data_IF_131228746085
#
_entry.id   IF_131228746085
#
_cell.length_a   1.000
_cell.length_b   1.000
_cell.length_c   1.000
_cell.angle_alpha   90.00
_cell.angle_beta   90.00
_cell.angle_gamma   90.00
#
_symmetry.space_group_name_H-M   'P 1'
#
loop_
_entity.id
_entity.type
_entity.pdbx_description
1 polymer ?
#
# COMPACT_ATOMS: atom_id res chain seq x y z
N UNK A 1 -13.59 -22.54 12.89
CA UNK A 1 -13.38 -22.15 12.11
C UNK A 1 -12.85 -22.79 10.47
N UNK A 2 -13.41 -23.10 10.07
CA UNK A 2 -12.76 -24.22 9.05
C UNK A 2 -12.52 -22.56 7.61
N UNK A 3 -11.20 -22.83 7.33
CA UNK A 3 -10.67 -22.08 6.08
C UNK A 3 -10.08 -22.69 4.99
N UNK A 4 -10.78 -22.54 3.77
CA UNK A 4 -10.70 -23.14 2.68
C UNK A 4 -10.74 -21.95 1.49
N UNK A 5 -9.23 -22.41 0.54
CA UNK A 5 -8.88 -21.85 -0.32
C UNK A 5 -10.11 -22.22 -1.21
N UNK A 6 -10.63 -21.09 -2.15
CA UNK A 6 -11.43 -20.90 -3.03
C UNK A 6 -11.56 -20.57 -4.02
N UNK A 7 -10.00 -20.22 -4.66
CA UNK A 7 -9.80 -19.61 -5.97
C UNK A 7 -8.44 -18.88 -5.80
N UNK A 8 -7.82 -18.56 -6.89
CA UNK A 8 -6.55 -17.99 -7.24
C UNK A 8 -6.79 -17.31 -8.48
N UNK A 9 -6.60 -16.14 -8.67
CA UNK A 9 -6.34 -15.03 -9.62
C UNK A 9 -4.78 -15.10 -9.74
N UNK A 10 -4.47 -16.01 -11.05
CA UNK A 10 -3.20 -15.61 -11.38
C UNK A 10 -3.32 -14.03 -12.07
N UNK A 11 -2.18 -13.22 -11.44
CA UNK A 11 -1.72 -11.87 -12.25
C UNK A 11 -0.91 -11.92 -13.30
N UNK A 12 -0.67 -10.52 -14.06
CA UNK A 12 0.40 -10.85 -15.03
C UNK A 12 1.47 -11.37 -14.24
N UNK A 13 2.53 -11.86 -14.96
CA UNK A 13 4.13 -12.21 -14.83
C UNK A 13 4.67 -11.23 -15.36
N UNK A 14 5.75 -10.94 -14.35
CA UNK A 14 6.82 -10.38 -14.74
C UNK A 14 8.25 -11.52 -14.94
N UNK A 15 8.92 -10.57 -15.73
CA UNK A 15 10.11 -11.68 -16.54
C UNK A 15 10.74 -11.49 -15.41
N UNK A 16 11.19 -11.47 -14.28
CA UNK A 16 12.71 -11.29 -13.79
C UNK A 16 12.25 -12.04 -12.40
N UNK A 17 13.76 -12.62 -11.98
CA UNK A 17 13.92 -13.45 -10.97
C UNK A 17 13.57 -12.16 -9.85
N UNK A 18 12.92 -12.79 -8.79
CA UNK A 18 12.77 -12.01 -7.38
C UNK A 18 11.78 -9.90 -7.51
N UNK A 19 10.86 -10.27 -8.03
CA UNK A 19 9.70 -8.85 -8.24
C UNK A 19 8.42 -9.43 -8.07
N UNK A 20 7.83 -10.01 -7.32
CA UNK A 20 6.83 -10.03 -6.94
C UNK A 20 6.08 -8.90 -6.65
N UNK A 21 4.38 -9.31 -6.31
CA UNK A 21 3.76 -8.50 -5.75
C UNK A 21 3.74 -8.37 -4.35
N UNK A 22 3.56 -7.50 -3.21
CA UNK A 22 4.33 -7.33 -2.19
C UNK A 22 3.08 -6.18 -1.20
N UNK A 23 2.83 -4.99 -1.80
CA UNK A 23 1.60 -4.61 -1.29
C UNK A 23 0.29 -5.09 -2.06
N UNK A 24 -0.94 -5.08 -1.18
CA UNK A 24 -2.19 -5.18 -1.25
C UNK A 24 -3.11 -4.03 -0.78
N UNK A 25 -3.37 -3.08 -1.70
CA UNK A 25 -4.93 -2.71 -1.12
C UNK A 25 -6.12 -2.61 -1.86
N UNK A 26 -7.32 -2.72 -0.67
CA UNK A 26 -8.74 -2.93 -1.24
C UNK A 26 -9.76 -1.88 -1.67
N UNK A 27 -10.13 -1.09 -2.65
CA UNK A 27 -11.22 -0.66 -3.09
C UNK A 27 -12.42 -1.08 -2.72
N UNK A 28 -13.50 -1.32 -1.44
CA UNK A 28 -14.62 -1.96 -1.92
C UNK A 28 -16.13 -1.35 -3.00
N UNK A 29 -15.99 -0.65 -3.25
CA UNK A 29 -16.76 0.33 -4.51
C UNK A 29 -15.83 -0.09 -5.84
N UNK A 30 -16.77 -0.29 -6.82
CA UNK A 30 -16.00 -0.50 -7.71
C UNK A 30 -15.10 -1.92 -8.29
N UNK A 31 -15.41 -2.53 -6.82
CA UNK A 31 -14.38 -4.14 -6.77
C UNK A 31 -13.01 -4.03 -6.99
N UNK A 32 -12.36 -3.39 -6.79
CA UNK A 32 -10.73 -2.60 -7.52
C UNK A 32 -9.84 -3.19 -6.43
N UNK A 33 -8.39 -3.92 -6.93
CA UNK A 33 -7.58 -4.51 -6.26
C UNK A 33 -6.26 -3.34 -6.62
N UNK A 34 -5.39 -2.64 -5.71
CA UNK A 34 -4.64 -2.07 -6.10
C UNK A 34 -3.11 -3.11 -5.57
N UNK A 35 -2.37 -2.95 -6.47
CA UNK A 35 -1.57 -4.00 -5.85
C UNK A 35 0.19 -3.44 -6.35
N UNK A 36 1.17 -3.27 -5.35
CA UNK A 36 2.06 -3.18 -5.90
C UNK A 36 3.59 -4.04 -5.78
N UNK A 37 4.00 -3.64 -6.61
CA UNK A 37 5.02 -4.80 -7.17
C UNK A 37 6.35 -4.21 -7.48
N UNK A 38 7.15 -5.33 -6.25
CA UNK A 38 8.38 -4.76 -5.79
C UNK A 38 9.88 -4.39 -6.50
N UNK A 39 10.69 -3.71 -6.45
CA UNK A 39 11.77 -2.82 -7.43
C UNK A 39 11.57 -2.72 -8.51
N UNK A 40 11.89 -1.96 -9.26
CA UNK A 40 12.77 -1.24 -11.00
C UNK A 40 12.47 -1.79 -11.51
N UNK A 41 11.50 -0.88 -12.41
CA UNK A 41 10.85 0.05 -11.74
C UNK A 41 9.44 -0.62 -10.72
N UNK A 42 9.12 0.18 -9.76
CA UNK A 42 8.21 0.45 -8.74
C UNK A 42 7.31 0.71 -9.50
N UNK A 43 6.15 -0.44 -9.46
CA UNK A 43 5.05 -0.20 -10.26
C UNK A 43 3.49 -0.20 -9.32
N UNK A 44 3.13 0.59 -9.21
CA UNK A 44 1.06 0.38 -8.54
C UNK A 44 0.77 -0.51 -10.00
N UNK A 45 -0.01 -1.16 -10.20
CA UNK A 45 -0.79 -1.74 -10.48
C UNK A 45 -2.50 -1.70 -10.11
N UNK A 46 -3.38 -1.76 -10.96
CA UNK A 46 -4.68 -1.76 -10.49
C UNK A 46 -5.66 -2.76 -11.15
N UNK A 47 -6.39 -3.60 -10.48
CA UNK A 47 -7.28 -4.43 -11.04
C UNK A 47 -8.75 -4.54 -10.70
N UNK A 48 -9.98 -4.60 -11.45
CA UNK A 48 -10.72 -4.37 -11.69
C UNK A 48 -11.84 -6.00 -10.95
N UNK A 49 -11.94 -6.53 -10.09
CA UNK A 49 -12.37 -8.16 -9.93
C UNK A 49 -13.79 -8.22 -10.27
N UNK A 50 -14.59 -9.50 -10.76
CA UNK A 50 -15.85 -9.23 -11.19
C UNK A 50 -16.45 -9.49 -9.85
N UNK A 51 -18.00 -9.58 -10.13
CA UNK A 51 -18.58 -9.48 -8.77
C UNK A 51 -18.71 -10.74 -8.32
N UNK A 52 -18.27 -11.92 -8.74
CA UNK A 52 -17.98 -13.29 -8.39
C UNK A 52 -16.82 -13.44 -7.59
N UNK A 53 -15.77 -11.96 -7.58
CA UNK A 53 -14.41 -12.68 -7.54
C UNK A 53 -13.58 -13.53 -8.18
N UNK A 54 -13.91 -14.00 -9.05
CA UNK A 54 -12.99 -15.16 -9.47
C UNK A 54 -11.92 -14.52 -10.93
N UNK A 55 -12.48 -13.66 -11.47
CA UNK A 55 -11.83 -12.92 -12.78
C UNK A 55 -11.44 -11.22 -11.92
N UNK A 56 -10.46 -10.94 -12.72
CA UNK A 56 -9.26 -10.10 -12.46
C UNK A 56 -8.84 -9.25 -13.91
N UNK A 57 -9.64 -7.72 -14.17
CA UNK A 57 -8.84 -7.29 -15.53
C UNK A 57 -7.92 -5.91 -15.28
N UNK A 58 -7.00 -5.79 -15.45
CA UNK A 58 -6.11 -4.72 -15.14
C UNK A 58 -7.00 -3.67 -15.71
N UNK A 59 -6.70 -2.53 -15.10
CA UNK A 59 -7.19 -1.31 -15.13
C UNK A 59 -5.91 0.01 -15.61
N UNK A 60 -6.79 1.11 -16.10
CA UNK A 60 -5.27 1.88 -16.31
C UNK A 60 -5.36 2.85 -14.67
N UNK A 61 -4.11 2.99 -14.05
CA UNK A 61 -4.51 4.18 -12.80
C UNK A 61 -4.03 5.32 -13.29
N UNK A 62 -4.39 6.30 -12.39
CA UNK A 62 -4.41 7.96 -12.91
C UNK A 62 -2.36 8.27 -13.05
N UNK A 63 -2.19 9.12 -13.73
CA UNK A 63 -1.03 8.98 -14.27
C UNK A 63 -0.40 9.93 -13.10
N UNK A 64 -0.83 10.97 -12.15
CA UNK A 64 -0.02 11.11 -11.34
C UNK A 64 0.17 10.26 -10.03
N UNK A 65 -0.47 8.99 -10.18
CA UNK A 65 0.48 7.79 -9.42
C UNK A 65 1.48 7.47 -9.82
N UNK A 66 1.83 7.03 -10.87
CA UNK A 66 3.34 7.22 -11.80
C UNK A 66 4.36 7.68 -10.74
N UNK A 67 3.79 9.45 -10.51
CA UNK A 67 4.76 10.41 -10.02
C UNK A 67 4.70 9.87 -8.23
N UNK A 68 5.04 8.96 -7.89
CA UNK A 68 5.17 8.12 -6.52
C UNK A 68 6.93 8.52 -6.48
N UNK A 69 7.72 8.99 -5.45
CA UNK A 69 8.73 9.35 -5.56
C UNK A 69 9.60 8.50 -4.25
N UNK A 70 9.65 7.23 -4.18
CA UNK A 70 10.05 6.26 -3.37
C UNK A 70 10.85 5.53 -4.05
N UNK A 71 11.63 4.99 -3.39
CA UNK A 71 12.66 3.96 -3.78
C UNK A 71 11.98 2.20 -4.16
N UNK A 72 10.44 1.83 -3.14
CA UNK A 72 10.32 0.78 -3.27
C UNK A 72 8.87 1.07 -2.48
N UNK A 73 8.31 0.17 -2.42
CA UNK A 73 7.37 0.02 -2.01
C UNK A 73 6.67 -1.64 -1.39
N UNK A 74 6.59 -1.10 -0.19
CA UNK A 74 6.30 -2.28 1.03
C UNK A 74 5.38 -3.00 1.64
N UNK A 75 4.41 -1.69 1.63
CA UNK A 75 2.86 -1.97 1.93
C UNK A 75 2.00 -0.78 1.28
N UNK A 76 0.64 -1.67 1.46
CA UNK A 76 -0.29 -0.63 0.83
C UNK A 76 -1.20 -0.83 1.38
N UNK A 77 -2.48 0.47 1.70
CA UNK A 77 -3.74 0.40 2.39
C UNK A 77 -4.73 1.06 1.78
N UNK A 78 -5.82 1.09 1.90
CA UNK A 78 -7.05 2.20 0.80
C UNK A 78 -7.86 2.44 2.02
N UNK A 79 -8.34 3.65 2.14
CA UNK A 79 -9.06 3.88 3.06
C UNK A 79 -9.16 5.54 2.69
N UNK A 80 -10.80 5.94 2.94
CA UNK A 80 -11.34 7.24 3.08
C UNK A 80 -11.25 7.91 1.54
N UNK A 81 -11.10 7.30 0.14
CA UNK A 81 -11.17 7.61 -0.82
C UNK A 81 -9.34 7.66 -1.12
N UNK A 82 -8.67 6.88 -0.53
CA UNK A 82 -7.09 7.46 -0.41
C UNK A 82 -6.36 6.12 -0.52
N UNK A 83 -5.33 6.16 -1.02
CA UNK A 83 -4.14 5.12 -1.05
C UNK A 83 -3.31 5.71 0.11
N UNK A 84 -2.81 4.46 0.86
CA UNK A 84 -1.68 4.57 1.57
C UNK A 84 -0.51 4.12 0.97
N UNK A 85 0.84 4.61 0.98
CA UNK A 85 1.93 3.92 0.79
C UNK A 85 2.45 3.97 0.96
N UNK A 86 3.36 2.48 1.83
CA UNK A 86 4.34 2.74 3.08
C UNK A 86 5.42 2.54 2.08
N UNK A 87 6.78 2.75 2.32
CA UNK A 87 8.37 2.56 1.64
C UNK A 87 9.03 2.11 2.74
N UNK A 88 9.97 0.89 2.71
CA UNK A 88 10.75 0.59 3.69
C UNK A 88 12.26 1.79 3.51
N UNK A 89 12.81 1.22 2.21
CA UNK A 89 14.11 2.05 1.18
C UNK A 89 14.18 3.53 1.73
N UNK A 90 12.78 4.11 1.67
CA UNK A 90 12.68 5.72 1.85
C UNK A 90 12.00 5.68 3.48
N UNK A 91 11.75 5.07 3.65
CA UNK A 91 11.05 5.23 5.16
C UNK A 91 9.71 6.25 5.47
N UNK A 92 9.09 6.03 4.48
CA UNK A 92 7.86 7.32 4.03
C UNK A 92 6.56 6.51 4.30
N UNK A 93 5.61 7.12 4.91
CA UNK A 93 4.34 7.04 4.24
C UNK A 93 3.38 7.91 3.70
N UNK A 94 3.11 7.95 2.13
CA UNK A 94 2.54 8.48 1.16
C UNK A 94 0.96 8.27 1.21
N UNK A 95 0.07 9.23 1.20
CA UNK A 95 -1.29 9.20 0.84
C UNK A 95 -1.61 10.13 -0.49
N UNK A 96 -1.96 9.31 -1.80
CA UNK A 96 -2.82 9.92 -2.57
C UNK A 96 -3.98 9.62 -2.95
N UNK A 97 -4.75 10.91 -2.42
CA UNK A 97 -6.15 11.33 -2.63
C UNK A 97 -6.50 10.74 -4.26
N UNK A 98 -7.73 9.62 -4.25
CA UNK A 98 -8.37 9.19 -5.59
C UNK A 98 -9.03 10.45 -6.20
N UNK A 99 -9.84 11.24 -5.39
CA UNK A 99 -10.68 12.59 -5.40
C UNK A 99 -10.27 13.68 -6.14
N UNK A 100 -9.06 14.20 -5.32
CA UNK A 100 -8.25 15.16 -5.73
C UNK A 100 -7.10 15.01 -6.81
N UNK A 101 -6.12 13.84 -7.16
CA UNK A 101 -5.74 13.59 -7.81
C UNK A 101 -4.05 13.97 -7.55
N UNK A 102 -3.73 13.68 -5.86
CA UNK A 102 -2.87 14.52 -5.59
C UNK A 102 -1.96 13.32 -4.21
N UNK A 103 -1.09 13.83 -4.03
CA UNK A 103 0.32 13.14 -3.42
C UNK A 103 -0.36 14.05 -2.09
N UNK A 104 -0.11 13.52 -0.62
CA UNK A 104 0.43 14.12 0.63
C UNK A 104 1.37 13.16 1.24
N UNK A 105 2.20 14.01 1.42
CA UNK A 105 3.25 13.32 2.42
C UNK A 105 2.65 12.92 3.80
N UNK A 106 2.70 12.11 3.84
CA UNK A 106 1.86 11.61 5.67
C UNK A 106 2.51 11.88 6.75
N UNK A 107 3.37 10.61 6.57
CA UNK A 107 4.75 10.55 7.46
C UNK A 107 6.39 10.33 7.25
N UNK A 108 7.27 10.77 7.44
CA UNK A 108 8.28 10.46 7.06
C UNK A 108 8.83 10.28 8.91
N UNK A 109 9.20 8.19 8.60
CA UNK A 109 9.20 7.75 9.62
C UNK A 109 10.75 7.52 10.36
N UNK A 110 11.45 8.77 10.20
CA UNK A 110 12.96 9.08 10.66
C UNK A 110 12.96 9.46 11.88
N UNK A 111 13.78 9.30 12.82
CA UNK A 111 14.37 9.65 14.12
C UNK A 111 13.66 11.35 14.46
N UNK A 112 12.91 11.93 15.33
CA UNK A 112 12.19 13.25 15.35
C UNK A 112 11.27 13.42 14.79
N UNK A 113 11.20 12.92 13.88
CA UNK A 113 9.61 13.53 12.90
C UNK A 113 8.43 12.46 13.39
N UNK A 114 7.30 12.66 13.33
CA UNK A 114 6.33 12.25 14.72
C UNK A 114 6.16 11.71 15.88
N UNK A 115 7.47 12.78 17.01
CA UNK A 115 7.35 11.82 17.91
C UNK A 115 8.63 10.70 17.94
N UNK A 116 8.77 10.45 17.34
CA UNK A 116 9.79 9.19 17.04
C UNK A 116 11.22 9.31 17.81
N UNK A 117 11.05 8.53 18.71
CA UNK A 117 12.46 8.85 19.40
C UNK A 117 13.92 7.82 18.73
N UNK A 118 13.31 7.29 17.91
CA UNK A 118 14.75 6.65 16.70
C UNK A 118 13.47 5.96 14.99
N UNK A 119 14.17 5.68 14.21
CA UNK A 119 13.73 5.78 12.91
C UNK A 119 12.92 4.03 12.99
N UNK A 120 12.15 4.27 12.11
CA UNK A 120 11.10 2.99 12.31
C UNK A 120 11.71 2.29 10.91
N UNK A 121 12.94 1.25 11.15
CA UNK A 121 13.42 0.45 10.09
C UNK A 121 12.40 -0.72 9.45
N UNK A 122 12.79 -0.96 9.00
CA UNK A 122 12.18 -2.05 7.60
C UNK A 122 10.62 -2.14 8.19
N UNK A 123 9.80 -0.77 7.54
CA UNK A 123 8.26 -0.99 7.59
C UNK A 123 7.54 -1.57 6.45
N UNK A 124 6.81 -3.03 6.90
CA UNK A 124 6.44 -3.41 5.82
C UNK A 124 4.88 -4.13 5.71
N UNK A 125 4.20 -3.68 7.27
CA UNK A 125 2.96 -4.02 7.10
C UNK A 125 2.36 -2.42 7.62
N UNK A 126 0.78 -1.91 7.05
CA UNK A 126 0.10 -1.31 7.43
C UNK A 126 -1.45 -1.47 7.33
N UNK A 127 -2.36 -0.40 8.34
CA UNK A 127 -3.33 -0.50 7.92
C UNK A 127 -4.05 0.34 8.81
N UNK A 128 -4.96 1.28 8.10
CA UNK A 128 -5.52 2.65 8.61
C UNK A 128 -6.84 2.04 9.12
N UNK A 129 -6.99 2.42 10.69
CA UNK A 129 -8.68 2.24 11.14
C UNK A 129 -9.84 3.41 10.41
N UNK A 130 -10.90 2.90 10.70
CA UNK A 130 -12.13 4.10 10.16
C UNK A 130 -11.88 5.66 11.25
N UNK A 131 -10.91 5.70 12.44
CA UNK A 131 -10.80 6.57 13.00
C UNK A 131 -9.55 7.35 12.70
N UNK A 132 -9.48 6.86 11.64
CA UNK A 132 -7.65 7.41 10.72
C UNK A 132 -6.59 6.95 11.77
N UNK A 133 -6.61 6.18 12.59
CA UNK A 133 -5.67 5.58 13.19
C UNK A 133 -4.89 5.31 12.26
N UNK A 134 -3.32 4.51 12.03
CA UNK A 134 -2.38 4.26 11.86
C UNK A 134 -1.59 2.95 12.38
N UNK A 135 -1.54 1.64 12.05
CA UNK A 135 -0.95 1.12 12.78
C UNK A 135 -0.09 -0.02 11.35
N UNK A 136 1.61 0.49 12.08
CA UNK A 136 2.75 -0.14 10.80
C UNK A 136 3.03 -0.92 11.62
N UNK A 137 3.66 -2.14 10.95
CA UNK A 137 4.55 -3.23 11.66
C UNK A 137 6.01 -3.03 10.64
N UNK A 138 6.97 -3.11 12.06
CA UNK A 138 7.98 -2.97 11.03
C UNK A 138 9.40 -4.03 11.90
N UNK A 139 9.57 -4.54 11.22
CA UNK A 139 10.95 -5.94 11.62
C UNK A 139 11.90 -5.09 12.37
N UNK A 140 11.93 -5.96 13.26
CA UNK A 140 11.66 -7.63 13.71
C UNK A 140 10.50 -7.64 14.39
N UNK A 141 10.04 -6.82 15.57
CA UNK A 141 9.38 -6.51 16.13
C UNK A 141 8.30 -5.88 16.64
N UNK A 142 8.45 -4.42 16.05
CA UNK A 142 7.87 -3.34 16.15
C UNK A 142 6.26 -2.99 15.34
N UNK A 143 5.32 -3.02 16.37
CA UNK A 143 4.24 -2.79 16.01
C UNK A 143 3.84 -1.04 16.62
N UNK A 144 4.47 0.09 15.49
CA UNK A 144 3.88 1.62 16.05
C UNK A 144 2.44 1.42 15.76
N UNK A 145 1.93 2.50 16.82
CA UNK A 145 0.82 3.21 15.87
C UNK A 145 0.81 4.76 16.00
N UNK A 146 0.17 5.49 15.14
CA UNK A 146 0.38 6.75 14.69
C UNK A 146 -1.43 7.16 14.89
N UNK A 147 -1.64 8.16 15.54
CA UNK A 147 -3.05 8.88 15.51
C UNK A 147 -2.80 10.01 15.47
N UNK A 148 -4.53 10.53 14.21
CA UNK A 148 -4.10 11.98 14.12
C UNK A 148 -4.27 13.19 15.13
N UNK A 149 -3.89 14.19 15.09
CA UNK A 149 -3.77 14.92 15.95
C UNK A 149 -5.03 16.02 15.56
N UNK A 150 -5.81 15.52 16.55
CA UNK A 150 -7.57 16.15 16.03
C UNK A 150 -7.62 17.87 16.60
#
# INVERSE_FOLDING_TARGET
>A
MHISLRNKIQLEKFNKKNRGFEGLAWKAEGRMLFVAKERRPTGMFAYQLSPDLLRAKQVTIPEELNDIHVKDISGLDFNNESLMILSDESRKLLKFNLTEMSFVEMMDLTKGNHSLTSDLLQPEGIVTLPDESIYVASEPDILAKFVPNK
#
